data_IF_299228313754
#
_entry.id   IF_299228313754
#
_cell.length_a   1.000
_cell.length_b   1.000
_cell.length_c   1.000
_cell.angle_alpha   90.00
_cell.angle_beta   90.00
_cell.angle_gamma   90.00
#
_symmetry.space_group_name_H-M   'P 1'
#
loop_
_entity.id
_entity.type
_entity.pdbx_description
1 polymer ?
#
# COMPACT_ATOMS: atom_id res chain seq x y z
N UNK A 1 -24.88 -46.10 -52.16
CA UNK A 1 -25.98 -45.92 -53.04
C UNK A 1 -25.53 -44.23 -53.10
N UNK A 2 -25.21 -44.05 -54.70
CA UNK A 2 -25.96 -42.77 -55.37
C UNK A 2 -25.44 -41.37 -54.93
N UNK A 3 -24.46 -41.05 -55.98
CA UNK A 3 -24.44 -39.40 -56.91
C UNK A 3 -25.45 -40.17 -57.30
N UNK A 4 -25.83 -38.67 -57.59
CA UNK A 4 -25.19 -37.02 -58.66
C UNK A 4 -25.88 -35.86 -57.71
N UNK A 5 -25.07 -34.39 -58.06
CA UNK A 5 -24.46 -34.15 -59.28
C UNK A 5 -25.66 -32.79 -60.31
N UNK A 6 -24.83 -32.31 -60.77
CA UNK A 6 -24.87 -31.05 -61.78
C UNK A 6 -26.19 -29.97 -61.63
N UNK A 7 -25.71 -28.95 -62.35
CA UNK A 7 -26.46 -27.89 -62.41
C UNK A 7 -25.73 -26.52 -61.88
N UNK A 8 -24.95 -25.75 -62.20
CA UNK A 8 -24.71 -25.11 -63.22
C UNK A 8 -25.50 -23.69 -63.56
N UNK A 9 -25.64 -22.72 -63.30
CA UNK A 9 -24.86 -21.48 -64.78
C UNK A 9 -24.02 -20.29 -64.18
N UNK A 10 -23.59 -19.97 -65.46
CA UNK A 10 -22.91 -18.36 -65.32
C UNK A 10 -22.72 -18.10 -66.46
N UNK A 11 -23.19 -16.34 -66.62
CA UNK A 11 -23.72 -15.77 -67.60
C UNK A 11 -23.80 -14.32 -66.77
N UNK A 12 -23.71 -13.53 -67.87
CA UNK A 12 -22.68 -12.91 -68.74
C UNK A 12 -23.60 -11.04 -69.13
N UNK A 13 -22.37 -10.19 -69.04
CA UNK A 13 -22.44 -9.27 -69.95
C UNK A 13 -23.45 -8.49 -70.86
N UNK A 14 -23.99 -7.28 -71.05
CA UNK A 14 -24.66 -6.40 -71.47
C UNK A 14 -25.67 -5.77 -70.71
N UNK A 15 -25.62 -4.61 -71.15
CA UNK A 15 -25.36 -3.18 -72.09
C UNK A 15 -26.15 -2.75 -72.30
N UNK A 16 -26.57 -1.15 -72.17
CA UNK A 16 -27.48 -0.66 -73.09
C UNK A 16 -27.62 0.92 -71.94
N UNK A 17 -27.28 2.14 -71.99
CA UNK A 17 -28.14 3.04 -73.06
C UNK A 17 -29.02 3.85 -72.65
N UNK A 18 -28.61 5.34 -72.66
CA UNK A 18 -29.38 6.71 -71.96
C UNK A 18 -30.67 6.71 -73.15
N UNK A 19 -31.66 7.55 -72.44
CA UNK A 19 -31.48 9.33 -72.48
C UNK A 19 -32.04 9.84 -71.29
N UNK A 20 -31.34 10.16 -70.65
CA UNK A 20 -31.64 12.12 -70.35
C UNK A 20 -32.97 12.64 -70.28
N UNK A 21 -33.29 13.15 -69.29
CA UNK A 21 -33.65 14.80 -68.64
C UNK A 21 -33.30 15.46 -68.31
N UNK A 22 -33.02 16.74 -68.60
CA UNK A 22 -32.57 17.63 -67.28
C UNK A 22 -33.42 18.36 -66.23
N UNK A 23 -33.35 18.56 -65.35
CA UNK A 23 -33.31 20.03 -64.99
C UNK A 23 -32.08 20.71 -63.78
N UNK A 24 -31.51 22.21 -64.51
CA UNK A 24 -30.54 22.31 -63.81
C UNK A 24 -30.87 22.98 -62.24
N UNK A 25 -30.04 22.97 -60.92
CA UNK A 25 -29.71 24.10 -60.31
C UNK A 25 -28.29 24.13 -59.89
N UNK A 26 -28.02 25.06 -60.39
CA UNK A 26 -26.03 25.72 -60.64
C UNK A 26 -25.83 26.60 -59.04
N UNK A 27 -24.87 26.13 -58.16
CA UNK A 27 -24.43 26.91 -57.56
C UNK A 27 -22.55 26.14 -57.25
N UNK A 28 -22.07 27.49 -57.22
CA UNK A 28 -20.75 27.63 -57.65
C UNK A 28 -19.17 27.13 -57.04
N UNK A 29 -18.66 26.32 -57.57
CA UNK A 29 -17.53 25.08 -56.79
C UNK A 29 -16.48 25.92 -56.72
N UNK A 30 -15.30 26.28 -56.07
CA UNK A 30 -13.96 26.23 -55.99
C UNK A 30 -13.29 25.13 -55.78
N UNK A 31 -12.16 24.25 -56.25
CA UNK A 31 -11.26 23.45 -55.45
C UNK A 31 -10.45 23.75 -53.92
N UNK A 32 -10.41 22.51 -53.16
CA UNK A 32 -9.44 23.36 -52.61
C UNK A 32 -8.40 21.83 -52.39
N UNK A 33 -7.56 21.86 -52.32
CA UNK A 33 -7.13 20.31 -52.79
C UNK A 33 -7.18 19.28 -51.29
N UNK A 34 -6.46 17.98 -51.73
CA UNK A 34 -6.45 17.17 -50.61
C UNK A 34 -5.14 17.20 -50.12
N UNK A 35 -4.69 17.82 -49.14
CA UNK A 35 -3.56 18.44 -48.49
C UNK A 35 -3.39 17.43 -47.59
N UNK A 36 -2.88 16.05 -48.26
CA UNK A 36 -2.06 15.14 -46.98
C UNK A 36 -1.45 15.71 -46.08
N UNK A 37 -1.88 16.12 -44.86
CA UNK A 37 -1.16 16.40 -43.92
C UNK A 37 -0.56 15.58 -43.01
N UNK A 38 0.82 15.26 -44.16
CA UNK A 38 2.21 14.67 -43.59
C UNK A 38 2.65 15.78 -42.40
N UNK A 39 1.88 15.74 -41.42
CA UNK A 39 2.04 16.25 -39.77
C UNK A 39 3.70 15.53 -39.09
N UNK A 40 4.78 16.01 -39.75
CA UNK A 40 6.34 16.03 -39.49
C UNK A 40 6.54 16.56 -38.25
N UNK A 41 5.60 15.95 -37.09
CA UNK A 41 6.46 16.15 -35.93
C UNK A 41 7.59 16.55 -35.22
N UNK A 42 8.01 17.50 -35.53
CA UNK A 42 9.94 17.95 -35.23
C UNK A 42 9.64 16.71 -33.95
N UNK A 43 11.01 16.19 -34.13
CA UNK A 43 11.58 15.28 -33.26
C UNK A 43 12.22 16.48 -32.13
N UNK A 44 11.48 16.08 -30.59
CA UNK A 44 12.11 16.60 -29.42
C UNK A 44 13.55 16.51 -29.13
N UNK A 45 14.20 17.15 -28.82
CA UNK A 45 15.70 17.23 -28.89
C UNK A 45 15.79 16.90 -27.36
N UNK A 46 16.47 16.37 -27.05
CA UNK A 46 17.30 16.53 -25.24
C UNK A 46 19.08 16.39 -25.37
N UNK A 47 19.36 17.61 -25.20
CA UNK A 47 20.78 17.75 -24.90
C UNK A 47 21.45 17.89 -23.72
N UNK A 48 22.55 16.53 -23.52
CA UNK A 48 23.20 16.21 -22.60
C UNK A 48 24.69 17.03 -22.93
N UNK A 49 25.17 17.76 -23.82
CA UNK A 49 26.34 18.66 -23.80
C UNK A 49 27.24 17.83 -24.34
N UNK A 50 28.24 18.22 -25.63
CA UNK A 50 29.04 17.70 -25.61
C UNK A 50 29.46 15.99 -26.27
N UNK A 51 27.85 15.64 -26.65
CA UNK A 51 27.53 14.28 -27.21
C UNK A 51 28.02 13.73 -28.23
N UNK A 52 28.64 12.58 -28.52
CA UNK A 52 29.05 11.53 -29.31
C UNK A 52 28.54 10.51 -30.44
N UNK A 53 27.26 10.70 -30.08
CA UNK A 53 26.06 9.59 -30.45
C UNK A 53 24.77 10.78 -30.09
N UNK A 54 23.77 10.20 -30.74
CA UNK A 54 22.40 9.78 -30.89
C UNK A 54 21.72 8.69 -30.59
N UNK A 55 20.72 8.86 -29.49
CA UNK A 55 19.67 7.82 -29.03
C UNK A 55 18.10 8.42 -29.53
N UNK A 56 17.76 8.19 -30.80
CA UNK A 56 16.58 8.22 -31.09
C UNK A 56 15.60 6.95 -30.06
N UNK A 57 14.39 7.42 -29.62
CA UNK A 57 13.82 6.52 -28.90
C UNK A 57 12.33 6.93 -29.50
N UNK A 58 11.20 6.40 -29.83
CA UNK A 58 10.41 6.99 -30.67
C UNK A 58 10.16 8.30 -31.50
N UNK A 59 9.90 9.56 -30.95
CA UNK A 59 10.06 10.76 -31.54
C UNK A 59 10.81 11.70 -30.63
N UNK A 60 11.73 11.71 -29.80
CA UNK A 60 12.64 11.69 -28.68
C UNK A 60 14.06 11.57 -29.35
N UNK A 61 14.78 12.21 -29.41
CA UNK A 61 16.52 12.02 -29.56
C UNK A 61 17.02 12.77 -28.48
N UNK A 62 17.96 11.85 -27.80
CA UNK A 62 18.80 11.90 -26.53
C UNK A 62 20.51 12.32 -27.16
N UNK A 63 20.96 13.42 -27.41
CA UNK A 63 21.80 13.35 -27.30
C UNK A 63 22.91 13.40 -26.48
N UNK A 64 23.77 12.17 -26.21
CA UNK A 64 24.57 11.64 -25.42
C UNK A 64 25.66 11.15 -25.30
N UNK A 65 26.39 10.08 -24.54
CA UNK A 65 27.74 10.04 -24.82
C UNK A 65 28.26 8.47 -24.53
N UNK A 66 28.50 7.83 -25.74
CA UNK A 66 28.62 6.51 -26.00
C UNK A 66 29.26 5.95 -24.37
N UNK A 67 30.30 6.32 -24.07
CA UNK A 67 30.65 6.17 -22.45
C UNK A 67 29.20 5.33 -21.50
N UNK A 68 28.48 6.41 -21.46
CA UNK A 68 27.01 6.04 -20.86
C UNK A 68 26.06 4.88 -21.60
N UNK A 69 26.42 4.53 -22.89
CA UNK A 69 24.99 4.19 -23.86
C UNK A 69 26.53 2.51 -23.78
N UNK A 70 27.47 2.00 -23.90
CA UNK A 70 28.29 0.83 -23.57
C UNK A 70 27.82 0.20 -22.65
N UNK A 71 27.41 0.81 -21.83
CA UNK A 71 27.34 0.21 -20.11
C UNK A 71 26.06 -0.49 -20.17
N UNK A 72 25.37 -0.30 -21.05
CA UNK A 72 24.28 -1.53 -21.44
C UNK A 72 24.81 -2.43 -22.73
N UNK A 73 24.88 -3.92 -22.48
CA UNK A 73 25.08 -4.88 -23.34
C UNK A 73 24.71 -4.80 -24.93
N UNK A 74 22.99 -4.38 -24.53
CA UNK A 74 22.45 -4.84 -26.15
C UNK A 74 22.73 -3.30 -26.84
N UNK A 75 22.62 -1.86 -26.03
CA UNK A 75 23.07 -0.93 -26.42
C UNK A 75 24.41 -0.94 -27.37
N UNK A 76 25.66 -1.17 -26.45
CA UNK A 76 26.91 -1.44 -27.30
C UNK A 76 26.86 -2.27 -28.21
N UNK A 77 26.04 -3.59 -28.26
CA UNK A 77 26.09 -3.72 -29.45
C UNK A 77 25.17 -3.61 -30.48
N UNK A 78 24.22 -2.62 -30.60
CA UNK A 78 23.91 -1.70 -31.61
C UNK A 78 24.53 -0.71 -31.93
N UNK A 79 25.62 0.20 -31.30
CA UNK A 79 26.51 1.03 -31.22
C UNK A 79 27.59 0.29 -32.30
N UNK A 80 27.94 -1.04 -31.78
CA UNK A 80 29.31 -1.90 -32.62
C UNK A 80 28.57 -2.39 -33.73
N UNK A 81 27.41 -2.88 -34.51
CA UNK A 81 26.78 -3.04 -35.46
C UNK A 81 26.98 -1.87 -37.16
N UNK A 82 26.44 -0.67 -35.86
CA UNK A 82 27.04 0.77 -36.87
C UNK A 82 28.01 0.71 -37.55
N UNK A 83 28.97 0.89 -36.29
CA UNK A 83 30.53 1.49 -37.11
C UNK A 83 30.89 0.88 -38.23
N UNK A 84 30.15 -0.66 -38.88
CA UNK A 84 30.27 -1.41 -40.38
C UNK A 84 29.33 -0.68 -41.38
N UNK A 85 29.14 0.23 -41.49
CA UNK A 85 28.07 1.09 -42.54
C UNK A 85 28.24 3.13 -42.45
N UNK A 86 28.75 3.25 -41.69
CA UNK A 86 29.05 4.75 -41.28
C UNK A 86 29.64 5.61 -42.38
N UNK A 87 28.90 6.70 -42.30
CA UNK A 87 30.26 8.32 -43.67
C UNK A 87 30.90 8.62 -42.74
N UNK A 88 32.24 9.02 -42.79
CA UNK A 88 32.83 9.80 -42.01
C UNK A 88 32.26 11.30 -41.03
N UNK A 89 31.68 11.71 -41.26
CA UNK A 89 30.63 13.07 -41.25
C UNK A 89 29.57 12.90 -40.47
N UNK A 90 29.01 12.13 -40.06
CA UNK A 90 27.98 11.74 -39.26
C UNK A 90 27.90 11.41 -38.23
N UNK A 91 27.32 12.05 -37.03
CA UNK A 91 26.95 11.85 -35.59
C UNK A 91 26.72 10.65 -35.54
N UNK A 92 26.81 9.28 -35.08
CA UNK A 92 26.74 8.12 -35.17
C UNK A 92 24.95 8.01 -34.29
N UNK A 93 23.72 7.04 -34.82
CA UNK A 93 22.52 7.44 -34.45
C UNK A 93 21.82 5.78 -34.19
N UNK A 94 21.83 5.34 -33.09
CA UNK A 94 21.24 4.30 -32.71
C UNK A 94 19.23 4.94 -32.66
N UNK A 95 18.76 4.08 -33.11
CA UNK A 95 17.16 4.30 -33.16
C UNK A 95 16.64 2.93 -32.53
N UNK A 96 15.59 3.23 -31.43
CA UNK A 96 14.65 2.42 -30.41
C UNK A 96 13.49 2.73 -30.38
N UNK A 97 12.38 2.03 -30.77
CA UNK A 97 10.84 2.31 -30.75
C UNK A 97 10.92 1.52 -29.40
N UNK A 98 9.45 2.21 -28.80
CA UNK A 98 9.02 1.30 -27.02
C UNK A 98 7.72 1.83 -26.78
N UNK A 99 7.05 1.60 -25.89
CA UNK A 99 6.00 2.27 -25.22
C UNK A 99 5.90 3.51 -24.82
N UNK A 100 4.39 4.29 -24.97
CA UNK A 100 4.59 5.62 -24.33
C UNK A 100 5.30 5.93 -23.05
N UNK A 101 5.61 5.05 -22.10
CA UNK A 101 6.35 5.36 -21.26
C UNK A 101 8.34 5.39 -21.29
N UNK A 102 8.67 4.48 -22.29
CA UNK A 102 9.78 4.46 -22.80
C UNK A 102 10.49 5.70 -22.80
N UNK A 103 10.28 6.72 -23.61
CA UNK A 103 10.83 8.01 -23.61
C UNK A 103 11.55 8.70 -22.37
N UNK A 104 10.23 8.34 -21.25
CA UNK A 104 10.55 9.14 -20.61
C UNK A 104 11.42 8.02 -19.06
N UNK A 105 11.42 6.78 -19.11
CA UNK A 105 12.33 5.69 -18.76
C UNK A 105 13.46 5.87 -19.41
N UNK A 106 13.71 5.92 -20.40
CA UNK A 106 15.04 6.54 -20.86
C UNK A 106 15.76 7.61 -20.20
N UNK A 107 14.52 9.06 -20.36
CA UNK A 107 15.41 10.19 -20.14
C UNK A 107 15.45 10.18 -18.16
N UNK A 108 14.83 9.40 -17.10
CA UNK A 108 15.19 9.36 -16.19
C UNK A 108 16.08 8.09 -15.65
N UNK A 109 16.40 7.06 -16.73
CA UNK A 109 17.79 5.92 -16.68
C UNK A 109 18.80 6.89 -16.77
N UNK A 110 18.93 7.68 -17.97
CA UNK A 110 20.48 8.83 -18.22
C UNK A 110 20.40 10.01 -17.06
N UNK A 111 19.78 10.34 -16.58
CA UNK A 111 19.80 11.09 -15.10
C UNK A 111 20.54 10.30 -13.55
N UNK A 112 19.99 9.47 -13.92
CA UNK A 112 20.76 8.32 -12.81
C UNK A 112 22.13 8.07 -13.23
N UNK A 113 22.40 7.41 -14.60
CA UNK A 113 23.90 6.91 -14.96
C UNK A 113 24.73 8.07 -15.13
N UNK A 114 23.93 9.31 -15.56
CA UNK A 114 24.86 10.94 -15.33
C UNK A 114 25.52 11.16 -14.09
N UNK A 115 24.52 11.22 -13.05
CA UNK A 115 24.61 11.59 -11.63
C UNK A 115 25.23 10.68 -10.98
N UNK A 116 25.59 9.56 -11.46
CA UNK A 116 26.56 8.38 -10.82
C UNK A 116 28.17 8.34 -10.95
N UNK A 117 28.24 9.74 -12.31
CA UNK A 117 29.82 10.23 -13.13
C UNK A 117 30.22 10.95 -11.97
N UNK A 118 29.58 11.74 -10.80
CA UNK A 118 29.72 12.61 -9.91
C UNK A 118 30.25 12.13 -8.67
N UNK A 119 30.65 12.11 -7.79
CA UNK A 119 31.00 11.50 -6.43
C UNK A 119 29.92 12.66 -5.70
N UNK A 120 28.78 11.79 -5.36
CA UNK A 120 27.88 12.72 -4.48
C UNK A 120 26.43 11.64 -3.61
N UNK A 121 26.15 11.42 -2.79
CA UNK A 121 25.13 10.71 -1.78
C UNK A 121 23.59 11.16 -2.82
N UNK A 122 23.72 11.03 -3.95
CA UNK A 122 22.00 10.87 -4.75
C UNK A 122 20.93 10.15 -3.77
N UNK A 123 20.33 10.98 -4.12
CA UNK A 123 18.19 10.18 -3.84
C UNK A 123 17.83 10.29 -5.00
N UNK A 124 17.14 8.97 -6.09
CA UNK A 124 16.06 8.89 -6.73
C UNK A 124 14.84 8.88 -5.98
N UNK A 125 13.92 9.26 -6.76
CA UNK A 125 12.53 8.79 -6.35
C UNK A 125 12.29 7.56 -6.69
N UNK A 126 11.07 7.13 -6.45
CA UNK A 126 10.76 5.69 -6.55
C UNK A 126 10.48 5.31 -8.56
N UNK A 127 9.33 6.63 -8.73
CA UNK A 127 9.54 6.11 -10.49
C UNK A 127 10.47 6.34 -11.50
N UNK A 128 11.82 7.12 -10.84
CA UNK A 128 13.14 7.19 -11.48
C UNK A 128 13.59 5.89 -11.15
N UNK A 129 13.68 5.38 -9.95
CA UNK A 129 13.85 3.91 -9.68
C UNK A 129 13.51 2.73 -10.47
N UNK A 130 12.16 2.65 -10.52
CA UNK A 130 11.56 2.17 -11.49
C UNK A 130 12.05 2.04 -13.07
N UNK A 131 12.10 3.42 -13.33
CA UNK A 131 12.42 3.48 -15.02
C UNK A 131 14.28 2.94 -15.51
N UNK A 132 15.18 3.16 -14.16
CA UNK A 132 16.16 2.58 -14.29
C UNK A 132 16.33 1.09 -14.33
N UNK A 133 15.25 0.24 -13.49
CA UNK A 133 15.28 -1.21 -13.20
C UNK A 133 14.75 -1.43 -14.50
N UNK A 134 13.99 -1.07 -15.60
CA UNK A 134 13.29 -1.23 -16.35
C UNK A 134 14.29 -1.11 -17.94
N UNK A 135 14.68 -0.26 -17.96
CA UNK A 135 16.14 0.37 -19.19
C UNK A 135 17.29 -0.92 -18.28
N UNK A 136 17.29 -0.83 -17.49
CA UNK A 136 18.35 -1.72 -16.92
C UNK A 136 18.41 -3.10 -17.50
N UNK A 137 17.34 -3.65 -17.11
CA UNK A 137 16.63 -4.98 -17.27
C UNK A 137 16.42 -5.24 -18.42
N UNK A 138 15.65 -4.48 -19.44
CA UNK A 138 15.41 -4.58 -21.10
C UNK A 138 17.26 -4.41 -22.07
N UNK A 139 17.90 -3.83 -21.37
CA UNK A 139 19.37 -3.74 -22.43
C UNK A 139 20.67 -3.89 -21.49
N UNK A 140 20.32 -5.05 -20.66
CA UNK A 140 21.25 -5.34 -19.74
C UNK A 140 22.44 -4.38 -19.43
N UNK A 141 22.36 -4.25 -18.24
CA UNK A 141 23.06 -3.10 -17.46
C UNK A 141 23.03 -3.56 -15.93
N UNK A 142 23.58 -4.49 -15.80
CA UNK A 142 23.39 -5.59 -14.21
C UNK A 142 23.90 -4.32 -12.65
N UNK A 143 25.41 -3.72 -12.66
CA UNK A 143 25.11 -2.64 -11.86
C UNK A 143 24.05 -1.76 -11.96
N UNK A 144 23.47 -1.42 -12.69
CA UNK A 144 22.24 -0.32 -12.24
C UNK A 144 20.94 -1.54 -12.05
N UNK A 145 20.63 -2.58 -12.39
CA UNK A 145 19.86 -2.89 -12.47
C UNK A 145 19.51 -3.38 -10.35
N UNK A 146 20.96 -3.73 -9.91
CA UNK A 146 20.97 -4.45 -8.85
C UNK A 146 21.43 -3.18 -8.03
N UNK A 147 21.72 -2.03 -8.31
CA UNK A 147 21.30 -0.89 -7.47
C UNK A 147 19.90 0.01 -7.78
N UNK A 148 19.46 -0.37 -8.86
CA UNK A 148 17.64 0.29 -8.55
C UNK A 148 17.04 -1.00 -7.69
N UNK A 149 17.15 -2.20 -7.84
CA UNK A 149 16.81 -3.27 -6.38
C UNK A 149 17.48 -2.69 -5.43
N UNK A 150 18.38 -2.71 -4.54
CA UNK A 150 19.23 -2.44 -3.45
C UNK A 150 18.37 -1.22 -3.36
N UNK A 151 17.52 -0.41 -3.78
CA UNK A 151 17.27 1.22 -3.40
C UNK A 151 16.12 1.34 -3.12
N UNK A 152 15.09 0.22 -4.17
CA UNK A 152 13.88 0.11 -3.75
C UNK A 152 13.11 -0.72 -2.69
N UNK A 153 14.18 -1.56 -2.60
CA UNK A 153 14.16 -2.74 -1.19
C UNK A 153 14.50 -1.65 -0.03
N UNK A 154 14.95 -0.77 -0.18
CA UNK A 154 15.28 0.05 1.22
C UNK A 154 13.77 1.49 1.04
N UNK A 155 12.82 1.13 0.13
CA UNK A 155 11.73 2.53 0.33
C UNK A 155 10.80 1.03 0.98
N UNK A 156 9.77 2.06 1.57
CA UNK A 156 8.49 1.34 2.18
C UNK A 156 7.55 1.31 1.15
N UNK A 157 7.67 0.59 0.29
CA UNK A 157 6.30 0.23 -1.21
C UNK A 157 5.80 -0.43 -0.35
N UNK A 158 4.28 -0.36 -0.84
CA UNK A 158 2.87 -1.27 -0.60
C UNK A 158 3.01 -2.45 -1.38
N UNK A 159 2.73 -3.14 -0.53
CA UNK A 159 2.97 -4.48 -0.75
C UNK A 159 2.36 -4.82 -2.32
N UNK A 160 1.12 -3.86 -3.12
CA UNK A 160 0.93 -4.36 -4.52
C UNK A 160 1.51 -4.06 -5.16
N UNK A 161 2.58 -3.04 -5.12
CA UNK A 161 3.57 -2.51 -5.91
C UNK A 161 4.86 -3.50 -5.79
N UNK A 162 4.80 -3.72 -4.53
CA UNK A 162 6.55 -4.87 -4.44
C UNK A 162 5.90 -5.96 -5.47
N UNK A 163 4.64 -6.53 -5.13
CA UNK A 163 4.36 -7.74 -6.18
C UNK A 163 4.41 -7.51 -7.44
N UNK A 164 3.65 -6.00 -7.89
CA UNK A 164 3.97 -5.90 -9.60
C UNK A 164 5.40 -5.50 -10.01
N UNK A 165 6.09 -4.99 -9.13
CA UNK A 165 7.44 -5.11 -9.69
C UNK A 165 8.18 -6.56 -9.64
N UNK A 166 8.02 -7.27 -8.30
CA UNK A 166 8.56 -8.17 -8.68
C UNK A 166 8.26 -9.21 -9.53
N UNK A 167 7.17 -9.47 -10.21
CA UNK A 167 6.42 -10.00 -11.72
C UNK A 167 7.26 -9.46 -12.49
N UNK A 168 7.13 -8.20 -12.67
CA UNK A 168 7.40 -7.46 -14.08
C UNK A 168 9.18 -7.22 -14.08
N UNK A 169 9.95 -7.88 -13.17
CA UNK A 169 11.85 -7.66 -13.01
C UNK A 169 11.96 -9.31 -12.54
N UNK A 170 10.90 -10.22 -12.39
CA UNK A 170 11.19 -11.48 -12.06
C UNK A 170 12.13 -11.92 -10.84
N UNK A 171 11.40 -10.92 -9.75
CA UNK A 171 11.79 -10.74 -8.51
C UNK A 171 11.19 -11.83 -6.84
N UNK A 172 10.89 -12.78 -7.27
CA UNK A 172 10.61 -13.54 -6.54
C UNK A 172 10.62 -13.92 -4.88
N UNK A 173 11.77 -13.16 -4.15
CA UNK A 173 11.81 -12.76 -2.98
C UNK A 173 11.48 -11.41 -2.64
N UNK A 174 10.39 -10.56 -3.37
CA UNK A 174 9.90 -9.89 -2.77
C UNK A 174 8.41 -9.86 -2.76
N UNK A 175 7.91 -10.84 -3.10
CA UNK A 175 6.36 -12.03 -3.83
C UNK A 175 5.91 -12.50 -1.84
N UNK A 176 6.64 -13.31 -1.19
CA UNK A 176 5.98 -13.45 0.06
C UNK A 176 6.06 -12.62 0.86
N UNK A 177 7.04 -11.42 1.13
CA UNK A 177 7.01 -10.76 2.37
C UNK A 177 5.95 -10.18 1.81
N UNK A 178 5.24 -9.52 0.37
CA UNK A 178 3.74 -8.67 0.41
C UNK A 178 2.61 -9.34 0.33
N UNK A 179 2.74 -11.04 -0.11
CA UNK A 179 1.66 -11.65 0.53
C UNK A 179 1.15 -12.06 1.64
N UNK A 180 2.21 -12.17 2.67
CA UNK A 180 1.73 -12.01 3.85
C UNK A 180 1.87 -10.95 4.64
N UNK A 181 2.28 -9.15 4.10
CA UNK A 181 1.78 -8.06 4.55
C UNK A 181 0.33 -8.36 4.23
N UNK A 182 0.11 -8.47 2.88
CA UNK A 182 -1.78 -8.13 2.97
C UNK A 182 -2.36 -9.40 3.64
N UNK A 183 -1.61 -10.65 3.79
CA UNK A 183 -2.58 -11.02 5.24
C UNK A 183 -2.88 -10.78 6.36
N UNK A 184 -1.78 -9.93 6.77
CA UNK A 184 -1.99 -9.52 8.13
C UNK A 184 -2.74 -7.95 8.24
N UNK A 185 -3.04 -7.29 7.20
CA UNK A 185 -3.45 -6.10 6.68
C UNK A 185 -4.86 -6.10 6.90
N UNK A 186 -5.05 -4.89 8.47
CA UNK A 186 -6.44 -4.59 8.65
C UNK A 186 -7.73 -4.69 7.32
N UNK A 187 -7.23 -3.29 6.87
CA UNK A 187 -8.18 -3.27 5.52
C UNK A 187 -8.52 -3.81 4.60
N UNK A 188 -9.55 -4.42 3.95
CA UNK A 188 -10.14 -5.13 3.26
C UNK A 188 -9.25 -5.39 1.53
N UNK A 189 -9.38 -6.30 0.91
CA UNK A 189 -8.52 -6.34 -0.54
C UNK A 189 -9.80 -5.62 -1.58
N UNK A 190 -9.32 -4.22 -2.46
CA UNK A 190 -10.18 -3.72 -3.20
C UNK A 190 -10.15 -4.63 -4.36
N UNK A 191 -11.05 -4.07 -5.11
CA UNK A 191 -11.16 -4.96 -7.07
C UNK A 191 -9.70 -4.90 -7.82
N UNK A 192 -9.34 -3.61 -8.02
CA UNK A 192 -8.04 -3.23 -8.14
C UNK A 192 -6.58 -4.17 -7.29
N UNK A 193 -6.85 -4.19 -6.46
CA UNK A 193 -5.76 -5.00 -5.75
C UNK A 193 -5.74 -6.32 -6.21
N UNK A 194 -7.10 -7.09 -6.36
CA UNK A 194 -7.28 -8.32 -7.08
C UNK A 194 -7.20 -8.64 -8.47
N UNK A 195 -7.10 -7.59 -9.14
CA UNK A 195 -7.04 -7.42 -10.15
C UNK A 195 -5.15 -7.94 -10.58
N UNK A 196 -4.79 -6.84 -9.36
CA UNK A 196 -3.15 -7.27 -9.71
C UNK A 196 -2.84 -8.46 -8.88
N UNK A 197 -3.33 -8.61 -7.74
CA UNK A 197 -2.97 -10.48 -7.53
C UNK A 197 -3.38 -11.36 -8.51
N UNK A 198 -4.15 -11.34 -9.16
CA UNK A 198 -4.65 -12.19 -10.29
C UNK A 198 -5.48 -13.54 -9.19
N UNK A 199 -6.29 -14.47 -9.63
CA UNK A 199 -7.02 -15.36 -8.91
C UNK A 199 -6.46 -15.92 -7.86
N UNK A 200 -5.61 -17.07 -8.30
CA UNK A 200 -4.43 -17.96 -7.25
C UNK A 200 -3.81 -17.01 -6.07
N UNK A 201 -2.91 -16.09 -6.42
CA UNK A 201 -2.60 -15.46 -5.27
C UNK A 201 -4.30 -14.72 -4.58
N UNK A 202 -4.92 -13.93 -5.02
CA UNK A 202 -6.07 -13.26 -4.55
C UNK A 202 -6.63 -14.67 -3.21
N UNK A 203 -6.93 -16.08 -4.18
CA UNK A 203 -7.87 -16.59 -3.03
C UNK A 203 -6.62 -17.03 -2.01
N UNK A 204 -5.45 -17.24 -2.21
CA UNK A 204 -4.50 -18.04 -1.31
C UNK A 204 -4.61 -16.73 0.02
N UNK A 205 -4.54 -15.60 -0.50
CA UNK A 205 -3.85 -14.20 0.89
C UNK A 205 -5.49 -14.12 1.13
N UNK A 206 -6.52 -14.18 0.30
CA UNK A 206 -7.92 -14.24 1.18
C UNK A 206 -7.93 -15.56 2.08
N UNK A 207 -7.86 -16.78 1.97
CA UNK A 207 -7.64 -17.79 2.80
C UNK A 207 -6.83 -17.40 4.11
N UNK A 208 -5.59 -16.74 4.23
CA UNK A 208 -4.56 -16.47 4.80
C UNK A 208 -5.10 -15.33 5.79
N UNK A 209 -5.78 -14.25 5.48
CA UNK A 209 -6.84 -13.29 6.23
C UNK A 209 -7.59 -14.10 6.79
N UNK A 210 -8.57 -15.03 6.13
CA UNK A 210 -9.44 -15.48 7.30
C UNK A 210 -9.01 -15.72 8.33
N UNK A 211 -7.86 -17.18 8.42
CA UNK A 211 -7.63 -17.31 8.93
C UNK A 211 -6.14 -16.21 10.15
N UNK A 212 -5.99 -15.49 9.66
CA UNK A 212 -5.51 -14.59 10.64
C UNK A 212 -7.11 -13.55 11.53
N UNK A 213 -7.91 -13.39 10.64
CA UNK A 213 -9.39 -12.48 11.63
C UNK A 213 -9.81 -13.69 12.29
N UNK A 214 -10.25 -14.78 12.13
CA UNK A 214 -10.44 -16.09 12.93
C UNK A 214 -9.69 -16.17 14.62
N UNK A 215 -8.36 -15.67 14.13
CA UNK A 215 -7.28 -16.43 15.33
C UNK A 215 -7.70 -15.05 16.00
N UNK A 216 -7.46 -13.46 15.57
CA UNK A 216 -7.85 -12.29 16.23
C UNK A 216 -9.21 -11.82 16.84
N UNK A 217 -10.15 -12.56 16.52
CA UNK A 217 -11.30 -12.50 17.14
C UNK A 217 -11.46 -13.37 18.25
N UNK A 218 -10.70 -14.72 18.05
CA UNK A 218 -10.81 -15.67 19.01
C UNK A 218 -9.61 -15.12 20.31
N UNK A 219 -8.75 -14.27 19.82
CA UNK A 219 -7.94 -13.55 20.59
C UNK A 219 -8.50 -12.62 22.00
N UNK A 220 -9.27 -11.98 21.25
CA UNK A 220 -10.11 -10.66 21.83
C UNK A 220 -10.99 -10.85 22.66
N UNK A 221 -12.14 -12.09 22.11
CA UNK A 221 -12.96 -12.86 22.97
C UNK A 221 -12.35 -13.41 24.56
N UNK A 222 -10.91 -13.98 24.37
CA UNK A 222 -10.44 -14.75 25.44
C UNK A 222 -9.90 -13.48 26.36
N UNK A 223 -9.53 -12.25 26.02
CA UNK A 223 -9.10 -11.62 26.93
C UNK A 223 -10.39 -10.64 27.14
N UNK A 224 -11.02 -10.35 26.52
CA UNK A 224 -12.62 -9.73 27.18
C UNK A 224 -13.22 -10.29 28.46
N UNK A 225 -13.43 -11.85 28.02
CA UNK A 225 -13.64 -12.71 28.86
C UNK A 225 -12.55 -13.00 30.55
N UNK A 226 -11.50 -12.76 29.94
CA UNK A 226 -10.61 -12.46 31.30
C UNK A 226 -10.83 -11.11 31.73
N UNK A 227 -10.80 -10.28 31.08
CA UNK A 227 -10.99 -8.64 32.00
C UNK A 227 -11.96 -8.34 32.56
N UNK A 228 -13.17 -9.80 32.05
CA UNK A 228 -14.54 -9.05 32.89
C UNK A 228 -14.81 -9.95 33.98
N UNK A 229 -13.99 -11.41 34.02
CA UNK A 229 -13.64 -12.51 35.41
C UNK A 229 -12.84 -11.51 36.18
N UNK A 230 -11.69 -10.80 35.66
CA UNK A 230 -10.85 -9.82 36.90
C UNK A 230 -12.11 -8.48 37.39
N UNK A 231 -12.45 -7.77 36.43
CA UNK A 231 -13.63 -7.07 37.26
C UNK A 231 -14.58 -7.59 38.25
N UNK A 232 -15.20 -8.59 37.69
CA UNK A 232 -15.91 -9.46 38.48
C UNK A 232 -15.89 -9.61 39.85
N UNK A 233 -14.15 -9.97 39.47
CA UNK A 233 -13.21 -10.77 41.18
C UNK A 233 -13.00 -9.51 42.10
N UNK A 234 -12.56 -8.29 41.50
CA UNK A 234 -12.66 -7.18 42.35
C UNK A 234 -13.48 -6.40 42.08
N UNK A 235 -14.58 -6.67 41.98
CA UNK A 235 -15.85 -5.83 42.65
C UNK A 235 -16.29 -6.70 43.79
N UNK A 236 -16.66 -7.87 43.31
CA UNK A 236 -17.03 -9.30 44.68
C UNK A 236 -16.02 -8.76 45.52
N UNK A 237 -14.81 -9.05 45.81
CA UNK A 237 -13.68 -8.89 46.91
C UNK A 237 -13.96 -6.94 47.26
N UNK A 238 -14.19 -6.28 47.05
CA UNK A 238 -14.82 -5.28 46.70
C UNK A 238 -15.93 -4.66 48.24
N UNK A 239 -17.17 -5.77 47.72
CA UNK A 239 -18.67 -5.70 48.50
C UNK A 239 -17.97 -6.89 49.57
N UNK A 240 -17.01 -7.67 49.39
CA UNK A 240 -17.09 -8.16 50.66
C UNK A 240 -16.06 -7.84 51.86
N UNK A 241 -15.12 -6.63 51.31
CA UNK A 241 -14.95 -6.18 52.57
C UNK A 241 -15.53 -5.39 53.24
N UNK A 242 -16.63 -4.31 52.25
CA UNK A 242 -17.19 -3.35 52.61
C UNK A 242 -18.31 -4.55 53.29
N UNK A 243 -18.80 -5.13 53.43
CA UNK A 243 -19.83 -5.80 54.12
C UNK A 243 -19.39 -6.81 55.45
N UNK A 244 -17.74 -6.81 55.30
CA UNK A 244 -16.85 -7.47 56.66
C UNK A 244 -16.81 -6.16 57.75
N UNK A 245 -16.42 -4.96 57.24
CA UNK A 245 -16.31 -3.56 57.58
C UNK A 245 -17.94 -3.09 58.52
N UNK A 246 -18.82 -3.37 57.42
CA UNK A 246 -20.03 -2.67 57.99
C UNK A 246 -20.68 -3.51 59.24
N UNK A 247 -20.26 -4.86 59.45
CA UNK A 247 -20.38 -5.83 60.45
C UNK A 247 -19.62 -5.33 61.68
N UNK A 248 -18.38 -5.39 61.12
CA UNK A 248 -17.28 -5.12 62.83
C UNK A 248 -17.64 -4.22 63.53
N UNK A 249 -18.21 -3.29 62.40
CA UNK A 249 -18.64 -1.79 62.88
C UNK A 249 -19.57 -1.54 63.58
N UNK A 250 -20.63 -2.09 62.78
CA UNK A 250 -22.17 -2.75 64.05
C UNK A 250 -22.24 -3.26 65.31
N UNK A 251 -21.18 -4.39 65.30
CA UNK A 251 -21.24 -5.37 66.44
C UNK A 251 -20.05 -4.51 67.59
N UNK A 252 -19.19 -3.73 67.09
CA UNK A 252 -18.23 -2.85 68.19
C UNK A 252 -19.05 -2.01 68.65
N UNK A 253 -20.64 -1.11 68.05
CA UNK A 253 -21.37 0.10 68.40
C UNK A 253 -22.24 -1.12 69.41
N UNK A 254 -22.63 -1.52 69.02
CA UNK A 254 -23.79 -2.73 69.91
C UNK A 254 -22.86 -2.94 71.36
N UNK A 255 -21.75 -3.74 71.35
CA UNK A 255 -20.61 -4.28 72.56
C UNK A 255 -20.21 -2.14 73.35
N UNK A 256 -20.07 -1.31 72.94
CA UNK A 256 -20.35 -0.22 73.49
C UNK A 256 -21.47 0.42 74.04
N UNK A 257 -22.38 0.23 73.41
CA UNK A 257 -23.82 0.60 73.83
C UNK A 257 -24.60 -0.36 74.80
N UNK A 258 -24.07 -1.49 75.27
CA UNK A 258 -24.71 -2.73 75.79
C UNK A 258 -23.43 -2.31 77.46
N UNK A 259 -22.74 -1.91 76.87
CA UNK A 259 -21.54 -1.79 78.39
C UNK A 259 -21.76 -0.09 78.66
N UNK A 260 -21.76 0.56 78.45
CA UNK A 260 -22.44 1.95 78.66
C UNK A 260 -23.75 1.55 79.06
N UNK A 261 -24.69 0.84 79.03
CA UNK A 261 -25.89 0.68 79.24
C UNK A 261 -25.89 -0.04 81.36
N UNK A 262 -24.77 -0.99 81.33
CA UNK A 262 -24.29 -1.32 82.10
C UNK A 262 -23.93 -0.60 83.57
N UNK A 263 -22.93 -0.09 82.76
CA UNK A 263 -21.93 1.10 83.56
C UNK A 263 -23.18 2.21 83.98
N UNK A 264 -24.31 3.08 83.26
CA UNK A 264 -25.17 3.92 84.21
C UNK A 264 -26.04 3.41 85.17
N UNK A 265 -26.61 1.93 84.86
CA UNK A 265 -26.98 1.36 85.78
C UNK A 265 -26.88 0.74 87.47
N UNK A 266 -25.34 0.46 87.00
CA UNK A 266 -24.40 0.46 88.19
C UNK A 266 -24.35 1.31 88.75
N UNK A 267 -23.82 2.86 87.93
CA UNK A 267 -24.05 3.57 88.75
C UNK A 267 -25.24 4.14 89.54
N UNK A 268 -26.49 4.09 88.83
CA UNK A 268 -27.26 4.61 89.29
C UNK A 268 -27.83 3.62 90.63
N UNK A 269 -27.62 2.21 90.75
CA UNK A 269 -28.02 1.55 92.14
C UNK A 269 -26.64 1.86 92.64
N UNK A 270 -25.76 2.54 92.60
CA UNK A 270 -24.75 2.80 93.59
C UNK A 270 -25.48 4.18 94.09
N UNK A 271 -25.86 5.19 93.66
CA UNK A 271 -26.71 6.14 93.76
C UNK A 271 -27.29 6.26 94.80
N UNK A 272 -28.51 5.45 94.27
CA UNK A 272 -29.71 5.12 95.33
C UNK A 272 -29.15 4.17 96.43
N UNK A 273 -28.34 3.29 96.53
CA UNK A 273 -28.09 2.90 97.48
C UNK A 273 -26.87 3.25 98.82
N UNK A 274 -26.20 4.82 98.19
CA UNK A 274 -25.68 5.97 98.84
C UNK A 274 -26.73 6.70 99.21
N UNK A 275 -27.80 6.99 98.54
CA UNK A 275 -28.86 8.05 99.23
C UNK A 275 -29.68 7.17 100.08
N UNK A 276 -30.20 6.15 100.37
CA UNK A 276 -30.40 5.43 101.39
C UNK A 276 -29.64 5.14 102.94
N UNK A 277 -28.07 4.86 102.29
CA UNK A 277 -27.52 5.09 103.59
C UNK A 277 -27.44 6.97 104.16
N UNK A 278 -27.46 7.14 103.49
CA UNK A 278 -27.67 9.43 104.24
C UNK A 278 -28.21 9.48 104.98
N UNK A 279 -29.62 8.87 104.43
CA UNK A 279 -30.96 9.00 105.43
C UNK A 279 -31.13 8.55 106.93
N UNK A 280 -29.92 7.73 107.34
CA UNK A 280 -30.12 7.06 108.86
C UNK A 280 -28.84 7.64 109.61
N UNK A 281 -28.16 8.33 109.31
CA UNK A 281 -26.96 8.63 110.62
C UNK A 281 -26.96 10.02 110.83
N UNK A 282 -27.99 10.57 111.73
CA UNK A 282 -27.69 11.73 112.57
C UNK A 282 -28.92 11.27 113.43
N UNK A 283 -28.79 11.70 114.88
CA UNK A 283 -27.81 12.54 115.37
C UNK A 283 -26.76 11.45 116.89
N UNK A 284 -26.02 12.62 117.63
CA UNK A 284 -26.50 13.97 118.39
C UNK A 284 -25.43 14.55 119.23
N UNK A 285 -25.21 15.50 119.82
CA UNK A 285 -24.50 15.56 121.16
C UNK A 285 -23.55 15.51 121.51
N UNK A 286 -22.46 16.59 122.64
CA UNK A 286 -21.62 16.94 123.60
C UNK A 286 -21.23 15.29 124.56
N UNK A 287 -19.97 15.65 124.46
CA UNK A 287 -19.70 16.20 125.94
C UNK A 287 -17.91 16.08 126.65
N UNK A 288 -17.39 17.69 126.59
CA UNK A 288 -16.41 17.68 127.88
C UNK A 288 -15.17 17.08 127.38
#
# INVERSE_FOLDING_TARGET
MNSPDIYSDVSASGGGHFPRANNSTQLEGKPDSTGSQSMTDDPNVVDMGHSDIELRVNNTIFKTHKYFLCKFTRLEEMIQNMKNHDSPNSTPRITIYRDDRGVNDFSNTLKITYASAIEGPFKFDTPVLISALRIASAYGFDNLRAFAIQHLEKLSLAAIQRIQLAREFGLSSWEDPAYKELSEREKALTEEEAQVLGFSAFARVAQEREGVTLKRGKALGVQEHKDQLKKEQEEKAKKEAEAKAKKEAEEKAKKEAEEKAKKEAEEKAKKEAEAKKAAETKPDEKKK
#
